data_IF_282637952158
#
_entry.id   IF_282637952158
#
_cell.length_a   1.000
_cell.length_b   1.000
_cell.length_c   1.000
_cell.angle_alpha   90.00
_cell.angle_beta   90.00
_cell.angle_gamma   90.00
#
_symmetry.space_group_name_H-M   'P 1'
#
loop_
_entity.id
_entity.type
_entity.pdbx_description
1 polymer ?
#
# COMPACT_ATOMS: atom_id res chain seq x y z
N UNK A 1 -13.90 -4.10 13.64
CA UNK A 1 -13.31 -3.18 12.75
C UNK A 1 -12.36 -3.42 12.67
N UNK A 2 -11.86 -2.96 11.28
CA UNK A 2 -11.01 -3.18 10.72
C UNK A 2 -10.49 -1.58 10.42
N UNK A 3 -9.75 -0.91 11.39
CA UNK A 3 -8.83 0.53 11.52
C UNK A 3 -8.39 0.53 10.41
N UNK A 4 -7.38 -0.35 9.87
CA UNK A 4 -6.14 -0.23 8.98
C UNK A 4 -6.88 0.25 7.42
N UNK A 5 -8.09 -0.94 7.24
CA UNK A 5 -8.46 -0.35 5.99
C UNK A 5 -9.57 0.79 6.21
N UNK A 6 -10.16 1.27 6.83
CA UNK A 6 -10.73 2.39 7.13
C UNK A 6 -10.04 3.51 7.15
N UNK A 7 -8.63 3.46 7.77
CA UNK A 7 -7.45 4.92 7.23
C UNK A 7 -7.25 4.51 6.27
N UNK A 8 -6.38 3.82 5.25
CA UNK A 8 -6.48 3.43 3.72
C UNK A 8 -7.96 3.94 3.02
N UNK A 9 -9.25 3.68 3.18
CA UNK A 9 -10.06 4.52 2.19
C UNK A 9 -10.47 6.04 2.72
N UNK A 10 -10.47 6.50 3.88
CA UNK A 10 -10.15 8.20 4.51
C UNK A 10 -9.14 8.51 3.63
N UNK A 11 -7.76 7.87 3.87
CA UNK A 11 -7.07 8.97 2.93
C UNK A 11 -6.86 8.67 1.61
N UNK A 12 -7.56 7.97 1.13
CA UNK A 12 -7.75 7.62 -0.30
C UNK A 12 -8.75 8.61 -0.68
N UNK A 13 -9.86 8.94 -0.25
CA UNK A 13 -11.31 9.78 -0.03
C UNK A 13 -10.83 11.17 -0.35
N UNK A 14 -9.96 11.63 1.40
CA UNK A 14 -9.04 12.75 1.31
C UNK A 14 -8.26 13.12 -0.14
N UNK A 15 -7.72 11.97 -0.44
CA UNK A 15 -6.63 12.74 -1.33
C UNK A 15 -7.40 13.40 -3.18
N UNK A 16 -8.43 11.94 -3.34
CA UNK A 16 -9.66 12.48 -3.81
C UNK A 16 -10.32 13.90 -4.16
N UNK A 17 -10.46 14.11 -3.00
CA UNK A 17 -11.13 15.66 -2.78
C UNK A 17 -10.26 16.59 -2.83
N UNK A 18 -8.58 16.44 -2.40
CA UNK A 18 -7.53 17.64 -2.61
C UNK A 18 -7.74 17.86 -3.83
N UNK A 19 -7.30 16.42 -4.65
CA UNK A 19 -7.22 16.86 -6.09
C UNK A 19 -8.33 16.96 -7.02
N UNK A 20 -10.07 16.93 -6.63
CA UNK A 20 -10.77 17.63 -6.97
C UNK A 20 -11.21 19.05 -6.99
N UNK A 21 -10.27 19.80 -6.03
CA UNK A 21 -10.35 21.30 -5.87
C UNK A 21 -10.14 21.56 -4.41
N UNK A 22 -10.40 20.89 -3.49
CA UNK A 22 -10.95 21.36 -2.20
C UNK A 22 -10.29 22.05 -1.79
N UNK A 23 -10.67 23.05 -0.92
CA UNK A 23 -9.69 24.37 -0.42
C UNK A 23 -9.25 23.80 0.58
N UNK A 24 -7.88 24.39 0.59
CA UNK A 24 -6.47 23.79 1.85
C UNK A 24 -7.05 23.89 3.27
N UNK A 25 -8.10 24.49 3.44
CA UNK A 25 -8.84 24.96 4.76
C UNK A 25 -9.56 23.22 5.36
N UNK A 26 -9.74 23.27 4.54
CA UNK A 26 -10.31 21.60 5.05
C UNK A 26 -9.81 20.77 5.01
N UNK A 27 -8.72 20.59 3.93
CA UNK A 27 -7.52 19.12 4.20
C UNK A 27 -6.86 19.73 5.47
N UNK A 28 -6.54 20.78 5.87
CA UNK A 28 -5.93 21.29 7.09
C UNK A 28 -6.49 21.12 8.56
N UNK A 29 -8.14 21.39 8.56
CA UNK A 29 -9.07 20.55 9.37
C UNK A 29 -9.11 18.96 9.70
N UNK A 30 -9.32 18.72 8.14
CA UNK A 30 -9.48 16.77 8.45
C UNK A 30 -7.54 16.37 8.59
N UNK A 31 -7.07 16.95 8.41
CA UNK A 31 -5.43 16.67 9.02
C UNK A 31 -5.32 16.60 10.20
N UNK A 32 -6.00 18.16 11.04
CA UNK A 32 -5.80 18.29 12.55
C UNK A 32 -6.96 17.31 13.43
N UNK A 33 -7.99 17.15 12.96
CA UNK A 33 -8.75 15.94 13.73
C UNK A 33 -8.78 14.74 13.07
N UNK A 34 -7.89 14.18 12.28
CA UNK A 34 -7.19 12.78 12.11
C UNK A 34 -6.36 12.16 13.46
N UNK A 35 -5.87 13.72 14.36
CA UNK A 35 -5.07 12.76 15.82
C UNK A 35 -5.94 13.18 16.80
N UNK A 36 -7.05 13.75 16.87
CA UNK A 36 -8.09 13.24 17.95
C UNK A 36 -9.03 12.20 17.64
N UNK A 37 -9.61 12.22 16.32
CA UNK A 37 -10.20 10.75 15.85
C UNK A 37 -9.35 9.44 16.13
N UNK A 38 -7.98 9.56 16.28
CA UNK A 38 -7.47 8.63 16.74
C UNK A 38 -7.62 8.16 18.02
N UNK A 39 -6.62 8.90 18.66
CA UNK A 39 -6.84 9.40 20.16
C UNK A 39 -8.09 8.81 20.65
N UNK A 40 -9.72 9.30 20.23
CA UNK A 40 -10.63 8.91 20.77
C UNK A 40 -10.93 7.44 20.59
N UNK A 41 -10.85 7.04 19.08
CA UNK A 41 -10.26 5.63 18.55
C UNK A 41 -9.17 4.62 20.34
N UNK A 42 -8.34 4.89 20.38
CA UNK A 42 -7.42 4.43 21.53
C UNK A 42 -8.40 4.45 22.76
N UNK A 43 -8.99 5.76 23.31
CA UNK A 43 -9.81 5.75 24.42
C UNK A 43 -10.92 4.93 24.77
N UNK A 44 -12.19 4.48 23.24
CA UNK A 44 -12.81 3.53 23.43
C UNK A 44 -12.99 2.30 22.62
N UNK A 45 -11.92 2.20 22.47
CA UNK A 45 -11.49 0.65 21.47
C UNK A 45 -10.49 0.07 21.68
N UNK A 46 -10.59 -1.11 22.76
CA UNK A 46 -9.93 -1.82 23.44
C UNK A 46 -8.58 -2.56 22.39
N UNK A 47 -9.08 -3.06 21.39
CA UNK A 47 -8.46 -3.64 20.08
C UNK A 47 -7.18 -2.78 19.63
N UNK A 48 -7.71 -1.30 19.81
CA UNK A 48 -6.46 -0.14 19.24
C UNK A 48 -5.48 0.32 20.39
N UNK A 49 -6.41 0.17 21.35
CA UNK A 49 -5.29 0.32 22.90
C UNK A 49 -4.52 -0.72 23.13
N UNK A 50 -4.97 -2.15 22.83
CA UNK A 50 -4.02 -3.56 23.01
C UNK A 50 -2.71 -3.12 21.61
N UNK A 51 -2.91 -3.10 20.67
CA UNK A 51 -2.31 -2.86 19.36
C UNK A 51 -0.97 -1.55 19.58
N UNK A 52 -1.60 -0.40 20.13
CA UNK A 52 -0.75 0.34 20.20
C UNK A 52 0.50 0.55 22.00
N UNK A 53 -0.10 -0.36 22.74
CA UNK A 53 0.14 -0.20 23.75
C UNK A 53 1.54 -1.24 23.57
N UNK A 54 1.19 -2.39 23.10
CA UNK A 54 2.20 -3.31 22.30
C UNK A 54 3.45 -3.21 21.36
N UNK A 55 2.69 -1.94 20.48
CA UNK A 55 4.03 -1.30 20.26
C UNK A 55 5.17 -0.64 20.76
N UNK A 56 4.53 0.25 21.85
CA UNK A 56 5.23 0.86 22.64
C UNK A 56 6.21 0.12 23.99
N UNK A 57 5.52 -0.97 23.94
CA UNK A 57 6.26 -2.18 24.97
C UNK A 57 7.19 -3.10 24.09
N UNK A 58 7.70 -2.87 22.93
CA UNK A 58 8.50 -2.82 21.99
C UNK A 58 7.74 -4.46 21.00
N UNK A 59 7.02 -4.27 20.92
CA UNK A 59 6.31 -5.19 19.68
C UNK A 59 5.63 -6.24 20.07
N UNK A 60 4.79 -6.74 19.27
CA UNK A 60 4.36 -8.26 19.59
C UNK A 60 5.30 -9.42 19.20
N UNK A 61 5.10 -10.80 20.04
CA UNK A 61 5.60 -11.32 19.69
C UNK A 61 6.26 -11.83 18.15
N UNK A 62 5.21 -11.38 16.86
CA UNK A 62 4.96 -11.49 15.89
C UNK A 62 5.96 -10.57 15.11
N UNK A 63 6.10 -9.54 15.92
CA UNK A 63 7.18 -8.16 15.45
C UNK A 63 8.38 -8.79 15.54
N UNK A 64 8.51 -9.01 16.91
CA UNK A 64 10.09 -9.65 16.98
C UNK A 64 10.97 -11.00 16.43
N UNK A 65 9.82 -11.81 16.18
CA UNK A 65 9.93 -12.57 14.97
C UNK A 65 10.32 -12.26 13.57
N UNK A 66 9.27 -11.01 12.95
CA UNK A 66 9.53 -10.41 11.79
C UNK A 66 11.06 -9.83 11.59
N UNK A 67 11.37 -8.89 13.10
CA UNK A 67 12.52 -8.87 13.26
C UNK A 67 14.24 -9.44 12.89
N UNK A 68 13.90 -11.00 13.81
CA UNK A 68 14.83 -11.75 14.01
C UNK A 68 15.02 -12.33 12.28
N UNK A 69 13.88 -12.59 11.15
CA UNK A 69 13.85 -12.50 10.02
C UNK A 69 14.79 -12.22 9.16
N UNK A 70 14.37 -10.49 9.87
CA UNK A 70 15.48 -9.41 8.45
C UNK A 70 16.89 -9.90 9.27
N UNK A 71 17.30 -10.01 10.69
CA UNK A 71 18.72 -10.17 10.98
C UNK A 71 19.17 -11.39 10.33
N UNK A 72 18.56 -12.53 10.48
CA UNK A 72 19.06 -13.94 9.75
C UNK A 72 18.95 -13.98 8.73
N UNK A 73 18.43 -13.10 7.81
CA UNK A 73 18.91 -12.94 6.35
C UNK A 73 19.38 -12.11 5.79
N UNK A 74 20.00 -11.33 6.55
CA UNK A 74 21.50 -10.27 6.26
C UNK A 74 21.23 -10.15 4.63
N UNK A 75 22.31 -9.53 3.95
CA UNK A 75 21.93 -8.65 2.84
C UNK A 75 21.67 -9.64 1.55
N UNK A 76 21.88 -10.90 1.38
CA UNK A 76 21.87 -12.31 0.52
C UNK A 76 20.79 -12.83 1.17
N UNK A 77 20.54 -13.11 2.45
CA UNK A 77 18.90 -14.48 2.56
C UNK A 77 20.41 -15.53 2.45
N UNK A 78 19.48 -16.53 3.63
CA UNK A 78 20.33 -17.90 4.10
C UNK A 78 19.75 -18.75 2.61
N UNK A 79 18.29 -18.06 1.69
CA UNK A 79 18.48 -18.80 0.71
C UNK A 79 17.01 -19.12 0.36
N UNK A 80 16.32 -19.46 -0.99
CA UNK A 80 14.86 -19.84 -1.10
C UNK A 80 14.36 -21.06 -0.37
N UNK A 81 13.21 -20.99 0.76
CA UNK A 81 12.81 -21.85 1.44
C UNK A 81 13.43 -22.60 2.41
N UNK A 82 14.57 -21.66 2.90
CA UNK A 82 15.66 -22.32 3.81
C UNK A 82 16.01 -21.69 5.36
N UNK A 83 14.44 -20.52 4.91
CA UNK A 83 14.47 -19.36 5.55
C UNK A 83 13.46 -20.78 7.05
N UNK A 84 14.10 -20.74 8.50
CA UNK A 84 13.55 -21.31 9.59
C UNK A 84 12.81 -20.24 10.67
N UNK A 85 13.41 -19.17 10.49
CA UNK A 85 12.28 -18.00 11.36
C UNK A 85 11.00 -17.93 11.09
N UNK A 86 10.73 -17.79 9.79
CA UNK A 86 9.45 -17.84 9.07
C UNK A 86 8.05 -18.91 9.46
N UNK A 87 8.83 -20.39 10.30
CA UNK A 87 8.33 -21.19 10.17
C UNK A 87 7.46 -21.13 11.65
N UNK A 88 7.92 -20.00 12.46
CA UNK A 88 7.76 -19.79 13.76
C UNK A 88 6.73 -18.38 13.70
N UNK A 89 6.67 -17.92 12.52
CA UNK A 89 5.85 -16.61 12.25
C UNK A 89 4.36 -16.88 12.01
N UNK A 90 3.28 -16.47 12.65
CA UNK A 90 2.15 -16.77 12.14
C UNK A 90 1.60 -15.61 10.89
N UNK A 91 1.01 -16.36 10.10
CA UNK A 91 0.41 -15.35 8.79
C UNK A 91 1.32 -14.88 8.25
N UNK A 92 2.67 -15.61 8.22
CA UNK A 92 4.18 -15.06 7.70
C UNK A 92 3.75 -15.03 6.17
N UNK A 93 2.75 -15.92 5.28
CA UNK A 93 2.73 -15.47 3.71
C UNK A 93 1.32 -14.78 3.59
N UNK A 94 1.03 -14.14 4.60
CA UNK A 94 -0.04 -13.23 4.32
C UNK A 94 0.01 -11.33 4.86
N UNK A 95 0.78 -11.46 6.12
CA UNK A 95 1.10 -9.89 7.17
C UNK A 95 2.12 -9.50 6.90
N UNK A 96 3.12 -10.99 6.67
CA UNK A 96 4.56 -10.65 6.63
C UNK A 96 5.33 -11.22 5.84
N UNK A 97 4.97 -11.59 4.32
CA UNK A 97 5.54 -11.73 3.85
C UNK A 97 7.01 -10.75 3.32
N UNK A 98 7.27 -9.86 3.07
CA UNK A 98 8.46 -8.98 3.57
C UNK A 98 9.69 -9.20 4.20
N UNK A 99 8.81 -9.77 5.51
CA UNK A 99 9.83 -10.35 6.19
C UNK A 99 10.68 -11.58 5.83
N UNK A 100 9.95 -12.39 5.00
CA UNK A 100 9.72 -13.82 5.27
C UNK A 100 11.07 -13.63 3.45
N UNK A 101 10.56 -12.54 2.74
CA UNK A 101 11.39 -12.11 1.60
C UNK A 101 12.83 -11.79 2.47
N UNK A 102 12.94 -10.84 3.23
CA UNK A 102 14.59 -10.80 3.83
C UNK A 102 15.06 -11.55 4.48
N UNK A 103 14.50 -12.63 5.12
CA UNK A 103 14.71 -13.84 5.76
C UNK A 103 15.55 -14.54 4.15
N UNK A 104 14.82 -14.97 3.39
CA UNK A 104 14.95 -16.03 2.77
C UNK A 104 15.95 -14.99 1.71
N UNK A 105 15.35 -14.02 0.54
CA UNK A 105 16.12 -13.33 -0.06
C UNK A 105 17.19 -11.77 0.23
N UNK A 106 17.23 -11.57 1.44
CA UNK A 106 17.91 -10.57 1.83
C UNK A 106 17.52 -9.19 1.87
N UNK A 107 18.07 -8.31 2.52
CA UNK A 107 18.38 -6.41 2.61
C UNK A 107 17.63 -6.02 1.06
N UNK A 108 19.18 -6.71 -0.32
CA UNK A 108 19.26 -6.69 -1.63
C UNK A 108 17.62 -6.81 -1.98
N UNK A 109 17.12 -7.45 -1.77
CA UNK A 109 15.79 -8.34 -2.45
C UNK A 109 14.82 -7.25 -1.71
N UNK A 110 14.76 -7.30 -0.64
CA UNK A 110 13.83 -6.07 -0.02
C UNK A 110 13.87 -4.95 -0.87
N UNK A 111 15.25 -4.09 -0.87
CA UNK A 111 15.26 -2.72 -1.35
C UNK A 111 14.64 -2.48 -2.40
N UNK A 112 15.20 -4.40 -3.70
CA UNK A 112 14.75 -4.40 -5.00
C UNK A 112 12.98 -4.41 -5.50
N UNK A 113 12.63 -4.61 -4.35
CA UNK A 113 10.81 -5.04 -4.28
C UNK A 113 10.48 -3.29 -3.61
N UNK A 114 10.66 -2.95 -2.75
CA UNK A 114 10.53 -1.49 -2.70
C UNK A 114 10.59 -0.48 -3.41
N UNK A 115 12.13 -0.66 -4.56
CA UNK A 115 12.33 0.26 -5.61
C UNK A 115 11.43 -0.01 -7.22
N UNK A 116 10.50 -1.24 -6.66
CA UNK A 116 10.12 -2.04 -7.79
C UNK A 116 8.38 -1.17 -7.50
N UNK A 117 7.93 -1.41 -6.45
CA UNK A 117 6.49 -0.68 -5.78
C UNK A 117 6.87 1.19 -6.19
N UNK A 118 8.08 1.66 -5.67
CA UNK A 118 8.12 3.12 -5.78
C UNK A 118 8.45 3.20 -7.79
N UNK A 119 9.01 2.77 -8.36
CA UNK A 119 8.46 2.58 -9.75
C UNK A 119 7.19 2.72 -10.52
N UNK A 120 6.89 1.57 -9.92
CA UNK A 120 5.33 1.80 -10.18
C UNK A 120 4.22 2.52 -10.00
N UNK A 121 4.47 3.24 -8.60
CA UNK A 121 4.00 4.70 -7.87
C UNK A 121 4.48 5.53 -8.65
N UNK A 122 5.92 5.94 -9.29
CA UNK A 122 6.20 7.21 -9.83
C UNK A 122 5.35 6.88 -11.54
N UNK A 123 5.51 6.23 -12.02
CA UNK A 123 5.30 6.30 -13.28
C UNK A 123 3.67 6.14 -13.18
N UNK A 124 2.87 5.33 -12.40
CA UNK A 124 1.84 5.69 -12.26
C UNK A 124 1.28 7.24 -12.59
N UNK A 125 1.62 7.73 -10.86
CA UNK A 125 1.30 9.33 -10.95
C UNK A 125 1.63 9.74 -12.30
N UNK A 126 2.81 9.91 -12.90
CA UNK A 126 3.50 10.51 -13.80
C UNK A 126 2.45 9.94 -15.32
N UNK A 127 1.51 9.28 -15.45
CA UNK A 127 0.97 8.79 -16.41
C UNK A 127 -0.63 9.34 -16.14
N UNK A 128 -1.52 9.63 -14.83
CA UNK A 128 -2.37 10.17 -14.40
C UNK A 128 -2.29 11.81 -14.71
N UNK A 129 -0.87 12.31 -14.57
CA UNK A 129 -0.69 13.39 -15.01
C UNK A 129 -0.45 14.29 -16.39
N UNK A 130 -0.14 13.11 -17.01
CA UNK A 130 -0.29 13.28 -18.49
C UNK A 130 -1.45 12.89 -19.53
N UNK A 131 -2.53 12.34 -18.89
CA UNK A 131 -3.72 11.93 -19.37
C UNK A 131 -4.78 13.15 -19.31
N UNK A 132 -5.55 12.86 -20.62
CA UNK A 132 -6.53 13.99 -20.89
C UNK A 132 -7.81 13.91 -20.01
N UNK A 133 -8.10 14.75 -19.11
CA UNK A 133 -9.31 15.21 -18.43
C UNK A 133 -9.30 14.68 -17.16
N UNK A 134 -10.21 15.90 -16.49
CA UNK A 134 -9.82 15.43 -15.10
C UNK A 134 -10.60 14.44 -14.21
N UNK A 135 -11.64 13.62 -14.61
CA UNK A 135 -12.28 12.13 -14.27
C UNK A 135 -10.52 10.97 -14.44
N UNK A 136 -10.10 11.19 -15.35
CA UNK A 136 -8.82 10.69 -15.79
C UNK A 136 -7.66 10.47 -14.48
N UNK A 137 -7.59 11.43 -14.23
CA UNK A 137 -6.54 12.55 -13.06
C UNK A 137 -6.90 12.02 -11.94
N UNK A 138 -8.40 12.27 -11.54
CA UNK A 138 -8.62 12.06 -10.34
C UNK A 138 -8.41 10.47 -10.10
N UNK A 139 -9.41 10.25 -10.81
CA UNK A 139 -9.19 8.16 -10.47
C UNK A 139 -8.02 7.62 -10.66
N UNK A 140 -6.85 7.87 -12.05
CA UNK A 140 -5.74 7.08 -11.98
C UNK A 140 -5.16 7.68 -10.58
N UNK A 141 -4.89 8.83 -10.02
CA UNK A 141 -3.93 8.76 -9.06
C UNK A 141 -4.39 8.34 -7.72
N UNK A 142 -5.63 8.38 -7.41
CA UNK A 142 -5.93 7.79 -6.19
C UNK A 142 -6.25 6.23 -6.17
N UNK A 143 -6.25 5.28 -7.17
CA UNK A 143 -6.07 4.22 -7.30
C UNK A 143 -4.21 3.93 -7.45
N UNK A 144 -3.58 4.27 -7.86
CA UNK A 144 -1.92 4.69 -7.69
C UNK A 144 -1.82 4.92 -6.08
N UNK A 145 -2.10 6.15 -5.45
CA UNK A 145 -2.04 6.49 -4.02
C UNK A 145 -2.64 5.33 -2.72
N UNK A 146 -3.93 5.23 -3.32
CA UNK A 146 -4.31 3.56 -2.62
C UNK A 146 -3.54 2.55 -2.50
N UNK A 147 -2.53 1.89 -3.64
CA UNK A 147 -2.02 0.81 -3.90
C UNK A 147 -0.60 1.11 -3.34
N UNK A 148 -0.13 2.08 -3.51
CA UNK A 148 1.25 2.91 -2.77
C UNK A 148 1.22 2.67 -1.47
N UNK A 149 -0.30 3.30 -0.73
CA UNK A 149 -0.32 3.64 0.61
C UNK A 149 -0.59 2.42 0.99
N UNK A 150 -1.40 1.06 0.47
CA UNK A 150 -1.45 -0.48 1.37
C UNK A 150 -0.10 -0.79 0.82
N UNK A 151 0.84 -0.43 0.22
CA UNK A 151 2.17 -1.58 0.24
C UNK A 151 2.68 -0.81 0.84
N UNK A 152 3.31 0.18 1.57
CA UNK A 152 3.94 1.00 2.11
C UNK A 152 3.49 1.05 3.52
N UNK A 153 2.09 0.37 3.91
CA UNK A 153 1.72 0.39 5.26
C UNK A 153 2.13 -1.02 5.71
N UNK A 154 2.32 -2.09 4.74
CA UNK A 154 2.71 -3.60 5.03
C UNK A 154 3.92 -3.61 5.03
N UNK A 155 5.07 -3.07 4.56
CA UNK A 155 6.21 -3.00 4.42
C UNK A 155 6.90 -1.90 5.74
N UNK A 156 6.25 -1.09 5.79
CA UNK A 156 6.88 -0.41 7.20
C UNK A 156 5.95 -0.83 8.71
N UNK A 157 4.69 -2.02 8.59
CA UNK A 157 4.19 -2.93 9.67
C UNK A 157 5.25 -4.30 9.84
N UNK A 158 5.89 -4.59 8.96
CA UNK A 158 6.82 -5.79 8.58
C UNK A 158 8.03 -5.02 9.47
N UNK A 159 8.96 -3.93 9.44
CA UNK A 159 10.02 -3.31 10.10
C UNK A 159 9.71 -2.78 11.33
N UNK A 160 8.52 -2.94 12.17
CA UNK A 160 7.98 -1.97 12.97
C UNK A 160 8.32 -0.86 13.26
N UNK A 161 7.92 -0.09 11.90
CA UNK A 161 7.61 1.72 11.82
C UNK A 161 6.42 1.96 12.32
N UNK A 162 6.01 0.87 12.65
CA UNK A 162 4.03 1.45 12.85
C UNK A 162 3.58 0.05 12.96
N UNK A 163 2.19 0.14 14.26
CA UNK A 163 1.64 -1.11 14.22
C UNK A 163 1.10 -2.32 13.71
N UNK A 164 1.66 -3.38 13.74
CA UNK A 164 1.06 -4.30 13.14
C UNK A 164 -0.49 -4.06 12.62
N UNK A 165 -0.69 -4.06 11.52
CA UNK A 165 -2.08 -4.37 10.61
C UNK A 165 -2.18 -5.48 10.01
N UNK A 166 -3.29 -6.44 9.83
CA UNK A 166 -3.19 -7.51 8.71
C UNK A 166 -3.88 -6.98 7.32
N UNK A 167 -2.64 -6.09 6.88
CA UNK A 167 -2.83 -5.82 5.34
C UNK A 167 -2.14 -6.40 4.52
N UNK A 168 -2.10 -7.03 3.68
CA UNK A 168 -1.82 -7.73 2.25
C UNK A 168 -0.72 -6.45 1.47
N UNK A 169 0.59 -6.72 1.43
CA UNK A 169 1.29 -6.65 -0.05
C UNK A 169 0.83 -6.94 -1.08
N UNK A 170 0.30 -5.71 -2.24
CA UNK A 170 -0.25 -5.89 -3.48
C UNK A 170 0.40 -7.59 -4.35
N UNK A 171 0.10 -7.85 -4.79
CA UNK A 171 0.44 -9.12 -5.84
C UNK A 171 1.28 -10.07 -5.40
N UNK A 172 1.65 -9.79 -4.00
CA UNK A 172 2.88 -10.94 -2.89
C UNK A 172 2.57 -11.35 -2.29
N UNK A 173 1.49 -10.73 -1.58
CA UNK A 173 1.11 -11.89 -0.17
C UNK A 173 -0.06 -12.91 -0.73
N UNK A 174 -0.07 -13.87 0.03
CA UNK A 174 -1.29 -14.81 -0.07
C UNK A 174 -2.42 -14.34 0.65
N UNK A 175 -3.72 -14.46 -0.75
CA UNK A 175 -4.89 -13.63 -0.23
C UNK A 175 -5.71 -13.93 -1.60
N UNK A 176 -6.39 -14.10 -1.80
CA UNK A 176 -7.37 -14.54 -3.21
C UNK A 176 -8.12 -13.54 -3.26
N UNK A 177 -8.91 -12.85 -2.27
CA UNK A 177 -9.55 -11.29 -2.10
C UNK A 177 -8.50 -10.46 -2.85
N UNK A 178 -7.29 -10.12 -2.34
CA UNK A 178 -6.39 -9.12 -1.98
C UNK A 178 -6.08 -9.64 -3.39
N UNK A 179 -5.85 -10.72 -4.33
CA UNK A 179 -5.04 -10.75 -5.82
C UNK A 179 -6.02 -9.96 -6.77
N UNK A 180 -7.33 -10.10 -6.17
CA UNK A 180 -8.10 -10.21 -7.19
C UNK A 180 -8.16 -8.77 -7.28
N UNK A 181 -8.73 -7.88 -5.88
CA UNK A 181 -8.58 -6.95 -5.65
C UNK A 181 -7.72 -5.64 -6.36
N UNK A 182 -6.73 -6.17 -5.97
CA UNK A 182 -4.91 -5.90 -6.45
C UNK A 182 -4.91 -5.45 -8.20
N UNK A 183 -5.30 -6.80 -9.11
CA UNK A 183 -5.71 -6.98 -10.34
C UNK A 183 -6.37 -6.19 -10.75
N UNK A 184 -7.79 -5.89 -9.98
CA UNK A 184 -8.40 -4.98 -10.67
C UNK A 184 -7.87 -3.68 -10.82
N UNK A 185 -7.09 -3.40 -9.42
CA UNK A 185 -6.97 -1.69 -9.36
C UNK A 185 -5.93 -1.35 -10.34
N UNK A 186 -4.79 -2.51 -10.82
CA UNK A 186 -3.90 -2.34 -11.95
C UNK A 186 -4.92 -2.36 -12.96
N UNK A 187 -4.94 -3.06 -13.58
CA UNK A 187 -6.52 -3.07 -14.67
C UNK A 187 -7.17 -2.01 -14.64
N UNK A 188 -8.11 -1.14 -13.81
CA UNK A 188 -8.26 0.16 -13.98
C UNK A 188 -7.34 1.01 -14.29
N UNK A 189 -6.25 1.16 -13.74
CA UNK A 189 -5.05 2.32 -14.07
C UNK A 189 -4.47 1.95 -15.48
N UNK A 190 -4.33 0.91 -15.60
CA UNK A 190 -3.92 0.84 -17.51
C UNK A 190 -4.82 0.68 -18.34
N UNK A 191 -6.45 0.51 -17.94
CA UNK A 191 -7.30 1.33 -18.46
C UNK A 191 -7.41 2.68 -19.37
N UNK A 192 -7.62 3.42 -17.67
CA UNK A 192 -7.58 4.77 -17.66
C UNK A 192 -6.11 5.51 -18.50
N UNK A 193 -5.11 5.34 -17.82
CA UNK A 193 -4.23 5.58 -18.63
C UNK A 193 -3.56 5.01 -20.34
N UNK A 194 -4.13 4.21 -20.81
CA UNK A 194 -4.18 3.92 -21.78
C UNK A 194 -4.58 5.62 -23.04
N UNK A 195 -3.46 5.88 -23.68
CA UNK A 195 -3.53 6.65 -25.64
C UNK A 195 -4.79 5.79 -26.24
N UNK A 196 -6.07 6.51 -26.01
CA UNK A 196 -6.72 6.72 -27.09
C UNK A 196 -6.68 7.10 -28.47
N UNK A 197 -6.05 6.23 -29.42
CA UNK A 197 -5.64 6.44 -30.83
C UNK A 197 -7.21 7.03 -31.52
N UNK A 198 -7.37 7.99 -31.81
CA UNK A 198 -8.87 8.49 -31.99
C UNK A 198 -8.54 7.86 -33.59
N UNK A 199 -9.42 7.40 -33.88
CA UNK A 199 -9.08 7.30 -35.18
C UNK A 199 -10.00 8.23 -36.21
N UNK A 200 -9.83 9.79 -36.44
CA UNK A 200 -10.22 10.47 -37.39
C UNK A 200 -9.66 10.60 -38.95
N UNK A 201 -9.12 9.06 -39.00
CA UNK A 201 -8.97 8.86 -40.66
C UNK A 201 -9.96 9.07 -41.28
N UNK A 202 -11.41 8.75 -40.85
CA UNK A 202 -13.06 8.26 -41.86
C UNK A 202 -13.79 9.36 -41.91
N UNK A 203 -13.25 10.80 -41.78
CA UNK A 203 -14.19 11.76 -41.88
C UNK A 203 -13.75 13.06 -42.92
N UNK A 204 -12.89 13.19 -43.72
CA UNK A 204 -12.20 13.68 -44.89
C UNK A 204 -12.35 12.93 -46.19
N UNK A 205 -12.73 11.96 -46.27
CA UNK A 205 -12.72 11.20 -47.48
C UNK A 205 -14.41 11.50 -48.28
N UNK A 206 -14.63 12.51 -47.94
CA UNK A 206 -16.07 12.72 -48.76
C UNK A 206 -16.82 14.47 -49.35
N UNK A 207 -15.72 14.89 -49.98
CA UNK A 207 -16.10 16.27 -50.42
C UNK A 207 -15.40 16.18 -51.51
N UNK A 208 -15.17 15.72 -52.90
CA UNK A 208 -15.32 15.97 -54.29
C UNK A 208 -16.30 16.21 -54.81
#
# INVERSE_FOLDING_TARGET
PDIGMTALILMTWGFQMFLAGMPMLFVIGAAGLAPVGFYLAYLNLSHVQLRVDKFFEGGSWQVERAKESFAEGGYFGVGPGDGVVKLHLPDAHSDFIFAVAAEEYGAIACLALLGLYGFVIIRGFARALSGEGLFCLIATASLVMQFGVQASIHMASSVNLIPTKGMTLPFISYGGSSLLASSLTMGLILALTRKRTTIDHFADGGRS
#
